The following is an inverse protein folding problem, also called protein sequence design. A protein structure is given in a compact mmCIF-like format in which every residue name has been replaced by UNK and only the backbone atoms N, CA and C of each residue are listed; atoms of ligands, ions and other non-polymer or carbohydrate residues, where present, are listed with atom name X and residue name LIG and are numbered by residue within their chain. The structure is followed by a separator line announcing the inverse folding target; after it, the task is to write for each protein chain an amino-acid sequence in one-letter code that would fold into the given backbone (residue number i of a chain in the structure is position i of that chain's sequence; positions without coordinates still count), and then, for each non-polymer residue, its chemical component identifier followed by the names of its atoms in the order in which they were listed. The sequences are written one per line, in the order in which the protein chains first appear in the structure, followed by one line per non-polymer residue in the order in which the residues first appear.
data_IF_759954413118
#
_entry.id   IF_759954413118
#
_cell.length_a   1.000
_cell.length_b   1.000
_cell.length_c   1.000
_cell.angle_alpha   90.00
_cell.angle_beta   90.00
_cell.angle_gamma   90.00
#
_symmetry.space_group_name_H-M   'P 1'
#
loop_
_entity.id
_entity.type
_entity.pdbx_description
1 polymer ?
#
# COMPACT_ATOMS: atom_id res chain seq x y z
N UNK A 1 -4.19 -34.78 -8.68
CA UNK A 1 -5.27 -33.69 -9.22
C UNK A 1 -5.48 -33.41 -7.59
N UNK A 2 -5.52 -32.66 -7.12
CA UNK A 2 -6.27 -32.37 -5.72
C UNK A 2 -7.66 -31.59 -6.57
N UNK A 3 -8.55 -32.27 -5.77
CA UNK A 3 -10.21 -32.11 -5.83
C UNK A 3 -10.81 -31.28 -4.65
N UNK A 4 -11.02 -29.81 -4.99
CA UNK A 4 -11.60 -29.37 -4.22
C UNK A 4 -13.20 -29.12 -4.93
N UNK A 5 -14.18 -30.02 -4.38
CA UNK A 5 -15.38 -29.90 -4.80
C UNK A 5 -16.18 -31.01 -4.19
N UNK A 6 -17.21 -31.04 -2.75
CA UNK A 6 -17.72 -32.10 -2.00
C UNK A 6 -18.76 -32.82 -3.13
N UNK A 7 -19.11 -33.12 -3.20
CA UNK A 7 -20.54 -34.18 -3.81
C UNK A 7 -21.99 -33.26 -3.32
N UNK A 8 -22.46 -33.25 -4.40
CA UNK A 8 -23.92 -32.19 -4.54
C UNK A 8 -23.91 -30.70 -5.02
N UNK A 9 -22.32 -30.39 -4.67
CA UNK A 9 -21.67 -28.93 -5.45
C UNK A 9 -21.90 -28.80 -6.69
N UNK A 10 -22.59 -27.70 -7.47
CA UNK A 10 -21.92 -27.40 -9.17
C UNK A 10 -20.35 -27.19 -9.21
N UNK A 11 -19.71 -27.89 -9.82
CA UNK A 11 -18.35 -27.89 -10.07
C UNK A 11 -18.01 -26.07 -10.20
N UNK A 12 -17.71 -25.44 -9.71
CA UNK A 12 -17.13 -23.85 -10.52
C UNK A 12 -16.11 -24.45 -11.81
N UNK A 13 -16.22 -25.18 -12.73
CA UNK A 13 -15.03 -24.72 -13.79
C UNK A 13 -15.66 -24.02 -14.13
N UNK A 14 -14.36 -22.77 -14.11
CA UNK A 14 -14.40 -21.63 -14.50
C UNK A 14 -14.15 -21.63 -16.39
N UNK A 15 -15.58 -21.42 -16.83
CA UNK A 15 -15.70 -21.87 -18.36
C UNK A 15 -15.13 -20.32 -18.56
N UNK A 16 -14.43 -20.93 -20.09
CA UNK A 16 -14.22 -19.63 -20.67
C UNK A 16 -15.22 -19.14 -21.02
N UNK A 17 -15.06 -17.12 -21.13
CA UNK A 17 -15.76 -16.30 -21.62
C UNK A 17 -16.01 -16.57 -23.25
N UNK A 18 -16.98 -16.05 -23.78
CA UNK A 18 -17.02 -15.91 -25.44
C UNK A 18 -16.06 -15.06 -25.36
N UNK A 19 -15.59 -13.70 -24.75
CA UNK A 19 -14.28 -12.71 -25.20
C UNK A 19 -13.19 -13.55 -25.10
N UNK A 20 -12.96 -14.71 -23.64
CA UNK A 20 -12.10 -15.67 -23.53
C UNK A 20 -11.60 -16.70 -24.34
N UNK A 21 -12.73 -17.27 -25.17
CA UNK A 21 -12.73 -18.25 -26.17
C UNK A 21 -12.24 -17.76 -27.20
N UNK A 22 -12.43 -16.60 -27.53
CA UNK A 22 -11.69 -15.20 -28.44
C UNK A 22 -10.21 -15.37 -28.64
N UNK A 23 -10.21 -14.47 -27.46
CA UNK A 23 -8.51 -14.48 -27.24
C UNK A 23 -7.77 -15.70 -26.82
N UNK A 24 -8.05 -17.07 -26.86
CA UNK A 24 -7.63 -18.37 -26.25
C UNK A 24 -6.98 -18.67 -27.96
N UNK A 25 -8.44 -18.17 -28.86
CA UNK A 25 -7.98 -18.84 -30.70
C UNK A 25 -7.47 -17.83 -31.49
N UNK A 26 -7.15 -16.49 -30.75
CA UNK A 26 -5.82 -15.23 -30.99
C UNK A 26 -4.49 -16.10 -30.50
N UNK A 27 -4.02 -16.46 -29.04
CA UNK A 27 -3.14 -16.99 -28.76
C UNK A 27 -2.95 -18.03 -29.50
N UNK A 28 -3.64 -19.26 -29.69
CA UNK A 28 -3.83 -19.92 -30.70
C UNK A 28 -3.05 -19.87 -31.98
N UNK A 29 -3.40 -18.82 -32.65
CA UNK A 29 -2.89 -18.09 -33.85
C UNK A 29 -1.09 -18.01 -34.06
N UNK A 30 -0.89 -17.38 -32.99
CA UNK A 30 0.66 -17.07 -32.26
C UNK A 30 1.30 -18.55 -32.43
N UNK A 31 0.94 -19.60 -32.32
CA UNK A 31 1.59 -21.46 -31.80
C UNK A 31 1.87 -22.15 -33.10
N UNK A 32 0.61 -21.87 -33.67
CA UNK A 32 0.20 -22.69 -34.29
C UNK A 32 1.14 -23.53 -35.50
N UNK A 33 2.17 -22.52 -35.62
CA UNK A 33 2.83 -23.43 -36.60
C UNK A 33 4.20 -23.89 -35.95
N UNK A 34 4.20 -24.10 -34.50
CA UNK A 34 5.47 -24.20 -34.15
C UNK A 34 5.61 -26.08 -33.53
N UNK A 35 6.87 -26.40 -33.94
CA UNK A 35 7.23 -27.71 -33.40
C UNK A 35 6.21 -28.73 -32.56
N UNK A 36 6.29 -27.58 -31.74
CA UNK A 36 5.84 -27.84 -30.18
C UNK A 36 4.30 -28.42 -30.21
N UNK A 37 3.17 -27.44 -30.98
CA UNK A 37 2.15 -27.71 -31.08
C UNK A 37 1.46 -28.71 -32.31
N UNK A 38 2.20 -28.96 -33.71
CA UNK A 38 1.86 -29.83 -33.93
C UNK A 38 2.23 -31.07 -33.63
N UNK A 39 3.33 -31.20 -32.84
CA UNK A 39 3.99 -32.86 -32.92
C UNK A 39 3.93 -33.50 -31.65
N UNK A 40 3.74 -32.57 -30.23
CA UNK A 40 3.63 -32.57 -28.79
C UNK A 40 2.77 -32.07 -28.06
N UNK A 41 2.20 -31.15 -28.74
CA UNK A 41 1.02 -30.46 -27.58
C UNK A 41 -0.16 -32.09 -27.16
N UNK A 42 -0.38 -32.74 -27.98
CA UNK A 42 -1.81 -33.63 -27.58
C UNK A 42 -0.88 -35.14 -27.07
N UNK A 43 -0.03 -34.98 -26.82
CA UNK A 43 0.74 -36.23 -26.32
C UNK A 43 1.35 -35.78 -25.39
N UNK A 44 0.91 -36.35 -23.85
CA UNK A 44 1.48 -36.39 -22.40
C UNK A 44 2.44 -36.90 -22.08
N UNK A 45 3.14 -38.04 -22.66
CA UNK A 45 3.86 -38.80 -22.44
C UNK A 45 5.27 -38.82 -23.38
N UNK A 46 5.40 -37.88 -24.74
CA UNK A 46 6.32 -37.46 -25.09
C UNK A 46 7.47 -36.51 -24.79
N UNK A 47 8.50 -37.30 -24.70
CA UNK A 47 10.16 -36.55 -24.67
C UNK A 47 10.44 -35.36 -25.55
N UNK A 48 9.60 -34.18 -25.55
CA UNK A 48 9.79 -32.89 -26.25
C UNK A 48 11.47 -32.34 -26.03
N UNK A 49 11.84 -32.50 -27.27
CA UNK A 49 13.71 -31.81 -27.77
C UNK A 49 13.14 -30.51 -26.96
N UNK A 50 14.27 -30.06 -26.42
CA UNK A 50 14.94 -28.45 -26.28
C UNK A 50 14.31 -27.44 -27.37
N UNK A 51 14.84 -27.40 -28.44
CA UNK A 51 14.57 -27.09 -29.34
C UNK A 51 13.09 -26.36 -30.05
N UNK A 52 12.49 -27.22 -30.08
CA UNK A 52 10.95 -27.23 -29.63
C UNK A 52 10.01 -26.45 -28.96
N UNK A 53 11.22 -26.19 -27.73
CA UNK A 53 10.03 -25.78 -26.29
C UNK A 53 10.75 -24.08 -26.71
N UNK A 54 12.14 -24.84 -26.77
CA UNK A 54 12.44 -22.97 -27.32
C UNK A 54 12.05 -21.90 -28.28
N UNK A 55 11.82 -22.98 -29.21
CA UNK A 55 10.53 -21.90 -30.88
C UNK A 55 9.48 -21.82 -30.14
N UNK A 56 8.54 -22.68 -29.18
CA UNK A 56 7.29 -22.41 -28.65
C UNK A 56 7.30 -21.44 -27.81
N UNK A 57 8.62 -21.23 -26.81
CA UNK A 57 8.35 -20.17 -25.49
C UNK A 57 8.62 -18.65 -26.43
N UNK A 58 9.32 -19.07 -27.58
CA UNK A 58 9.30 -16.96 -28.20
C UNK A 58 8.67 -16.61 -28.88
N UNK A 59 7.24 -18.11 -29.05
CA UNK A 59 5.99 -17.37 -29.52
C UNK A 59 5.42 -17.11 -28.31
N UNK A 60 4.53 -18.22 -28.07
CA UNK A 60 3.53 -17.95 -27.01
C UNK A 60 3.98 -17.79 -25.62
N UNK A 61 5.18 -17.49 -25.37
CA UNK A 61 5.25 -16.68 -23.62
C UNK A 61 4.54 -15.21 -23.62
N UNK A 62 3.90 -15.19 -22.32
CA UNK A 62 3.13 -13.84 -22.09
C UNK A 62 4.38 -12.86 -23.05
N UNK A 63 5.48 -12.96 -22.44
CA UNK A 63 6.69 -11.70 -22.03
C UNK A 63 6.03 -11.32 -23.75
N UNK A 64 6.14 -12.15 -24.76
CA UNK A 64 5.74 -11.64 -26.35
C UNK A 64 4.57 -10.86 -26.51
N UNK A 65 3.55 -10.94 -25.56
CA UNK A 65 2.33 -10.01 -25.74
C UNK A 65 2.61 -8.60 -26.06
N UNK A 66 3.86 -8.15 -25.16
CA UNK A 66 4.63 -6.66 -25.46
C UNK A 66 4.60 -6.27 -27.41
N UNK A 67 4.85 -7.85 -28.01
CA UNK A 67 5.41 -7.00 -29.10
C UNK A 67 4.03 -6.70 -29.94
N UNK A 68 4.41 -5.51 -30.91
CA UNK A 68 2.99 -5.23 -31.89
C UNK A 68 2.38 -5.98 -32.60
N UNK A 69 3.46 -7.13 -33.03
CA UNK A 69 3.02 -8.32 -34.30
C UNK A 69 2.04 -9.83 -33.39
N UNK A 70 2.08 -9.53 -32.04
CA UNK A 70 1.24 -10.21 -31.27
C UNK A 70 -0.14 -10.22 -31.12
N UNK A 71 -0.48 -11.12 -31.85
CA UNK A 71 -1.93 -11.71 -32.74
C UNK A 71 -2.54 -11.05 -31.75
N UNK A 72 -3.21 -11.55 -30.40
CA UNK A 72 -3.97 -11.49 -29.03
C UNK A 72 -3.48 -10.29 -28.67
N UNK A 73 -2.32 -9.49 -28.49
CA UNK A 73 -2.43 -8.28 -27.83
C UNK A 73 -3.53 -7.33 -27.81
N UNK A 74 -4.00 -6.78 -29.39
CA UNK A 74 -5.68 -5.92 -28.87
C UNK A 74 -6.24 -6.37 -28.59
N UNK A 75 -6.67 -7.71 -28.26
CA UNK A 75 -7.68 -8.19 -27.46
C UNK A 75 -7.06 -8.11 -26.14
N UNK A 76 -5.67 -8.16 -25.47
CA UNK A 76 -5.51 -7.84 -24.33
C UNK A 76 -5.77 -6.64 -23.89
N UNK A 77 -5.71 -5.87 -24.44
CA UNK A 77 -5.56 -4.09 -24.54
C UNK A 77 -6.89 -3.69 -24.49
N UNK A 78 -8.06 -4.55 -24.96
CA UNK A 78 -9.49 -3.73 -25.25
C UNK A 78 -10.22 -5.02 -23.78
N UNK A 79 -9.34 -5.81 -23.08
CA UNK A 79 -10.14 -6.69 -22.30
C UNK A 79 -9.60 -5.99 -21.02
N UNK A 80 -8.24 -5.65 -20.60
CA UNK A 80 -7.53 -4.37 -19.91
C UNK A 80 -8.04 -3.07 -19.85
N UNK A 81 -8.31 -2.63 -20.77
CA UNK A 81 -8.55 -1.10 -20.47
C UNK A 81 -10.43 -0.42 -20.84
N UNK A 82 -11.19 -1.92 -20.94
CA UNK A 82 -12.81 -1.64 -21.50
C UNK A 82 -13.45 -2.72 -20.53
N UNK A 83 -12.98 -3.91 -20.16
CA UNK A 83 -13.71 -4.99 -19.85
C UNK A 83 -14.05 -4.85 -18.46
N UNK A 84 -15.08 -5.25 -17.69
CA UNK A 84 -15.96 -5.15 -16.86
C UNK A 84 -16.99 -4.15 -16.62
N UNK A 85 -17.59 -3.76 -15.43
CA UNK A 85 -18.33 -2.58 -15.25
C UNK A 85 -18.04 -1.23 -15.93
N UNK A 86 -18.30 -0.52 -16.44
CA UNK A 86 -17.72 1.13 -17.09
C UNK A 86 -17.22 2.02 -15.89
N UNK A 87 -17.18 1.91 -15.02
CA UNK A 87 -16.99 2.89 -13.96
C UNK A 87 -15.55 1.85 -13.84
N UNK A 88 -15.39 1.09 -13.13
CA UNK A 88 -14.07 0.33 -13.24
C UNK A 88 -13.02 0.12 -14.17
N UNK A 89 -13.60 0.43 -15.49
CA UNK A 89 -12.71 -0.05 -16.87
C UNK A 89 -11.83 1.70 -16.78
N UNK A 90 -13.04 2.81 -16.34
CA UNK A 90 -12.41 4.22 -16.59
C UNK A 90 -11.58 4.22 -15.16
N UNK A 91 -11.69 3.81 -13.93
CA UNK A 91 -10.94 3.86 -13.08
C UNK A 91 -9.69 2.84 -13.21
N UNK A 92 -9.50 2.15 -14.06
CA UNK A 92 -8.30 1.21 -14.20
C UNK A 92 -7.45 2.43 -15.53
N UNK A 93 -8.19 2.37 -16.46
CA UNK A 93 -7.23 3.61 -17.36
C UNK A 93 -6.75 4.57 -17.01
N UNK A 94 -7.44 4.91 -15.92
CA UNK A 94 -7.38 6.37 -15.28
C UNK A 94 -6.06 6.32 -14.36
N UNK A 95 -6.06 5.53 -13.95
CA UNK A 95 -4.55 4.90 -13.07
C UNK A 95 -3.42 4.10 -14.28
N UNK A 96 -3.60 3.68 -14.77
CA UNK A 96 -2.31 3.39 -16.16
C UNK A 96 -1.82 4.50 -16.53
N UNK A 97 -3.20 5.62 -16.78
CA UNK A 97 -2.25 6.73 -17.58
C UNK A 97 -1.66 7.80 -16.59
N UNK A 98 -1.68 7.50 -15.53
CA UNK A 98 -1.05 7.87 -14.34
C UNK A 98 -0.04 7.56 -14.06
N UNK A 99 0.31 5.79 -14.30
CA UNK A 99 1.64 5.61 -14.54
C UNK A 99 2.49 5.38 -15.53
N UNK A 100 2.13 5.75 -16.54
CA UNK A 100 2.69 6.21 -17.74
C UNK A 100 3.55 7.76 -17.55
N UNK A 101 2.04 8.45 -16.93
CA UNK A 101 2.82 9.93 -16.79
C UNK A 101 3.87 9.51 -15.83
N UNK A 102 4.14 9.08 -15.23
CA UNK A 102 5.28 9.12 -13.91
C UNK A 102 6.21 8.47 -14.67
N UNK A 103 6.36 7.40 -15.22
CA UNK A 103 7.11 6.48 -16.14
C UNK A 103 8.15 7.75 -17.05
N UNK A 104 6.98 7.72 -17.94
CA UNK A 104 7.60 8.99 -18.78
C UNK A 104 8.12 10.31 -18.25
N UNK A 105 8.07 10.79 -17.12
CA UNK A 105 8.75 11.64 -16.06
C UNK A 105 9.75 11.28 -15.41
N UNK A 106 10.11 10.00 -15.41
CA UNK A 106 11.56 9.37 -14.66
C UNK A 106 12.25 8.19 -15.61
N UNK A 107 12.24 8.56 -17.15
CA UNK A 107 13.12 7.40 -17.44
C UNK A 107 14.91 7.25 -17.23
N UNK A 108 15.12 8.05 -16.55
CA UNK A 108 16.67 7.93 -16.37
C UNK A 108 16.98 7.34 -14.88
N UNK A 109 15.30 6.68 -14.30
CA UNK A 109 15.75 6.89 -12.83
C UNK A 109 14.86 4.99 -12.75
N UNK A 110 15.31 4.12 -12.06
CA UNK A 110 14.12 2.78 -11.52
C UNK A 110 13.50 2.95 -10.86
N UNK A 111 12.74 2.48 -11.17
CA UNK A 111 11.10 2.36 -10.36
C UNK A 111 11.16 1.19 -9.53
N UNK A 112 10.55 1.45 -8.05
CA UNK A 112 10.60 0.13 -7.19
C UNK A 112 9.53 0.62 -6.49
N UNK A 113 8.54 -0.03 -6.18
CA UNK A 113 7.42 -0.12 -5.00
C UNK A 113 7.84 1.43 -3.86
N UNK A 114 9.04 1.36 -3.63
CA UNK A 114 9.42 2.39 -2.24
C UNK A 114 9.41 3.82 -3.13
N UNK A 115 10.43 3.50 -4.30
CA UNK A 115 10.40 5.17 -5.23
C UNK A 115 8.87 5.29 -5.50
N UNK A 116 8.28 4.54 -6.05
CA UNK A 116 6.58 4.97 -6.28
C UNK A 116 6.14 5.65 -5.18
N UNK A 117 5.86 4.92 -4.49
CA UNK A 117 5.76 5.71 -3.04
C UNK A 117 5.67 7.03 -2.45
N UNK A 118 7.52 7.37 -3.04
CA UNK A 118 8.32 8.58 -2.62
C UNK A 118 7.68 9.39 -3.15
N UNK A 119 7.63 9.24 -5.08
CA UNK A 119 7.03 10.11 -5.83
C UNK A 119 5.66 10.02 -6.04
N UNK A 120 5.10 9.50 -5.46
CA UNK A 120 2.79 9.75 -5.07
C UNK A 120 3.21 10.64 -4.15
N UNK A 121 3.30 10.52 -3.06
CA UNK A 121 3.43 11.05 -1.58
C UNK A 121 4.18 12.39 -1.63
N UNK A 122 5.26 12.46 -1.70
CA UNK A 122 6.23 13.28 -1.44
C UNK A 122 6.39 14.48 -2.93
N UNK A 123 6.09 13.95 -4.26
CA UNK A 123 6.41 14.51 -5.68
C UNK A 123 8.16 14.41 -5.69
N UNK A 124 8.77 13.64 -5.06
CA UNK A 124 10.29 13.62 -4.95
C UNK A 124 10.30 12.45 -4.46
N UNK A 125 11.49 11.86 -4.85
CA UNK A 125 12.31 10.92 -4.06
C UNK A 125 13.75 11.07 -3.80
N UNK A 126 14.03 10.57 -2.27
CA UNK A 126 15.46 10.52 -1.96
C UNK A 126 16.63 10.54 -3.24
N UNK A 127 16.42 9.78 -4.14
CA UNK A 127 17.47 9.69 -5.26
C UNK A 127 17.56 10.47 -6.13
N UNK A 128 16.86 11.71 -6.11
CA UNK A 128 16.64 13.36 -7.09
C UNK A 128 15.63 13.28 -8.24
N UNK A 129 14.62 11.78 -8.24
CA UNK A 129 13.78 11.87 -9.05
C UNK A 129 12.75 12.61 -8.62
N UNK A 130 11.96 13.25 -9.49
CA UNK A 130 10.49 13.94 -9.22
C UNK A 130 9.68 13.86 -9.76
N UNK A 131 8.65 14.12 -9.60
CA UNK A 131 7.18 13.96 -10.17
C UNK A 131 6.23 15.02 -10.15
N UNK A 132 5.74 15.89 -10.99
CA UNK A 132 4.39 16.63 -11.31
C UNK A 132 3.63 16.01 -12.44
N UNK A 133 2.59 15.66 -11.56
CA UNK A 133 1.50 15.37 -12.29
C UNK A 133 1.02 16.36 -13.40
N UNK A 134 0.59 15.32 -14.72
CA UNK A 134 -0.02 16.70 -15.34
C UNK A 134 -1.61 16.70 -15.25
N UNK A 135 -2.35 17.97 -15.55
CA UNK A 135 -3.72 18.30 -15.50
C UNK A 135 -4.71 17.22 -16.02
N UNK A 136 -4.28 16.46 -16.72
CA UNK A 136 -4.95 14.99 -17.37
C UNK A 136 -5.00 14.44 -16.26
N UNK A 137 -4.12 13.88 -15.47
CA UNK A 137 -3.66 13.03 -14.55
C UNK A 137 -4.08 13.60 -13.03
N UNK A 138 -3.92 14.96 -12.55
CA UNK A 138 -3.84 15.59 -11.60
C UNK A 138 -5.25 14.80 -10.16
N UNK A 139 -6.39 14.68 -10.75
CA UNK A 139 -7.16 14.10 -10.08
C UNK A 139 -7.05 12.93 -9.28
N UNK A 140 -6.91 11.55 -10.16
CA UNK A 140 -5.77 10.68 -10.16
C UNK A 140 -4.65 10.77 -9.13
N UNK A 141 -3.98 11.20 -9.65
CA UNK A 141 -2.68 11.51 -8.76
C UNK A 141 -3.18 12.21 -6.61
N UNK A 142 -3.66 12.97 -6.86
CA UNK A 142 -4.51 13.47 -5.66
C UNK A 142 -4.85 12.06 -4.97
N UNK A 143 -6.18 11.25 -5.49
CA UNK A 143 -6.11 10.33 -4.98
C UNK A 143 -5.45 8.93 -4.66
N UNK A 144 -4.04 8.72 -5.66
CA UNK A 144 -2.89 8.03 -5.12
C UNK A 144 -2.44 8.32 -4.41
N UNK A 145 -2.45 9.97 -3.95
CA UNK A 145 -1.69 10.30 -2.69
C UNK A 145 -2.54 10.02 -1.42
N UNK A 146 -3.31 10.53 -1.38
CA UNK A 146 -4.57 9.87 -0.14
C UNK A 146 -4.55 8.91 0.27
N UNK A 147 -4.31 7.75 -0.79
CA UNK A 147 -4.30 6.33 -1.13
C UNK A 147 -3.24 6.27 -0.14
N UNK A 148 -1.49 6.37 -0.89
CA UNK A 148 -0.43 6.44 0.47
C UNK A 148 -0.56 6.94 1.48
N UNK A 149 -1.05 8.19 1.77
CA UNK A 149 -1.26 8.87 3.43
C UNK A 149 -1.88 7.41 3.89
N UNK A 150 -2.79 7.12 3.39
CA UNK A 150 -3.60 6.00 4.29
C UNK A 150 -2.36 4.66 4.73
N UNK A 151 -2.05 4.61 3.82
CA UNK A 151 -1.23 3.58 4.12
C UNK A 151 0.34 3.82 5.03
N UNK A 152 0.48 4.76 5.29
CA UNK A 152 0.98 5.58 6.64
C UNK A 152 0.90 5.45 7.55
N UNK A 153 -0.93 6.08 7.47
CA UNK A 153 -1.45 5.87 8.62
C UNK A 153 -2.05 4.40 9.28
N UNK A 154 -2.26 3.63 8.23
CA UNK A 154 -2.12 2.17 9.03
C UNK A 154 -0.93 1.49 9.06
N UNK A 155 0.37 1.73 8.93
CA UNK A 155 1.45 0.98 9.02
C UNK A 155 1.47 2.06 10.37
N UNK A 156 1.55 3.01 11.24
CA UNK A 156 1.34 3.62 12.27
C UNK A 156 0.37 3.10 13.53
N UNK A 157 -0.43 2.25 13.17
CA UNK A 157 -1.32 1.57 13.95
C UNK A 157 -0.97 0.67 13.48
N UNK A 158 -0.53 -0.33 12.79
CA UNK A 158 0.07 -1.76 12.92
C UNK A 158 1.51 -1.44 13.25
N UNK A 159 2.02 -0.29 14.18
CA UNK A 159 3.30 -0.31 14.76
C UNK A 159 3.16 -0.37 15.73
N UNK A 160 2.12 0.25 16.48
CA UNK A 160 1.66 0.56 17.98
C UNK A 160 1.47 -1.25 18.17
N UNK A 161 0.74 -1.72 17.44
CA UNK A 161 -0.24 -3.36 17.39
C UNK A 161 0.88 -4.27 17.81
N UNK A 162 2.21 -4.22 16.43
CA UNK A 162 3.62 -4.98 16.97
C UNK A 162 3.94 -4.47 18.32
N UNK A 163 4.32 -3.61 18.38
CA UNK A 163 5.02 -2.91 19.47
C UNK A 163 3.91 -3.69 20.72
N UNK A 164 2.97 -3.62 20.99
CA UNK A 164 2.54 -3.97 22.25
C UNK A 164 2.53 -5.54 21.92
N UNK A 165 2.32 -6.80 21.24
CA UNK A 165 2.07 -7.90 21.12
C UNK A 165 3.58 -8.21 21.43
N UNK A 166 4.93 -7.78 20.89
CA UNK A 166 6.33 -8.18 21.09
C UNK A 166 6.74 -7.33 22.55
N UNK A 167 6.10 -6.41 23.11
CA UNK A 167 6.11 -6.07 24.50
C UNK A 167 5.95 -7.03 25.54
N UNK A 168 4.36 -7.51 25.40
CA UNK A 168 3.57 -8.62 25.73
C UNK A 168 4.11 -10.02 25.92
N UNK A 169 4.92 -10.36 24.78
CA UNK A 169 5.34 -11.60 24.78
C UNK A 169 6.91 -11.42 25.40
N UNK A 170 7.55 -10.49 25.29
CA UNK A 170 9.10 -10.58 25.97
C UNK A 170 8.53 -10.23 27.46
N UNK A 171 7.79 -9.69 27.68
CA UNK A 171 7.19 -9.75 29.44
C UNK A 171 6.60 -10.75 30.09
N UNK A 172 6.34 -12.13 29.45
CA UNK A 172 5.30 -13.26 29.52
C UNK A 172 4.18 -12.97 30.05
N UNK A 173 3.70 -12.25 28.78
CA UNK A 173 2.14 -12.09 28.75
C UNK A 173 1.42 -13.45 28.42
N UNK A 174 2.22 -13.85 28.00
CA UNK A 174 1.83 -15.20 27.61
C UNK A 174 1.31 -16.05 28.33
N UNK A 175 2.11 -16.66 29.56
CA UNK A 175 2.09 -17.22 30.53
C UNK A 175 1.16 -16.21 31.45
N UNK A 176 1.35 -15.10 31.61
CA UNK A 176 0.52 -14.35 32.90
C UNK A 176 0.17 -13.12 32.24
N UNK A 177 -1.16 -12.80 32.24
CA UNK A 177 -1.98 -12.04 31.51
C UNK A 177 -1.91 -10.46 31.99
N UNK A 178 -1.09 -9.50 31.50
CA UNK A 178 -1.06 -8.35 32.12
C UNK A 178 -1.99 -7.40 32.15
N UNK A 179 -1.70 -6.98 33.84
CA UNK A 179 -2.57 -5.51 34.28
C UNK A 179 -2.53 -4.25 33.11
N UNK A 180 -4.48 -4.01 32.94
CA UNK A 180 -4.08 -3.22 32.04
C UNK A 180 -3.14 -1.90 32.46
N UNK A 181 -3.11 -1.33 33.79
CA UNK A 181 -2.40 -0.39 34.14
C UNK A 181 -0.95 -0.48 33.96
N UNK A 182 -0.60 -1.78 34.10
CA UNK A 182 0.95 -2.03 33.38
C UNK A 182 1.35 -1.83 32.28
N UNK A 183 0.16 -1.76 31.62
CA UNK A 183 0.42 -1.38 30.02
C UNK A 183 0.30 -0.47 29.82
N UNK A 184 -0.45 0.71 30.50
CA UNK A 184 -0.66 1.53 30.19
C UNK A 184 0.86 2.37 30.77
N UNK A 185 0.92 2.40 32.31
CA UNK A 185 2.40 2.55 32.55
C UNK A 185 3.98 2.47 31.37
N UNK A 186 3.91 1.08 31.26
CA UNK A 186 4.75 0.93 30.20
C UNK A 186 4.94 1.94 28.82
N UNK A 187 3.44 2.43 28.39
CA UNK A 187 3.07 2.81 26.95
C UNK A 187 3.72 4.25 27.12
N UNK A 188 3.54 4.77 28.67
CA UNK A 188 3.69 6.42 28.86
C UNK A 188 5.25 6.24 28.65
N UNK A 189 5.91 5.71 29.39
CA UNK A 189 7.62 5.40 29.00
C UNK A 189 8.15 5.20 27.67
N UNK A 190 7.52 4.31 26.77
CA UNK A 190 7.67 4.26 25.40
C UNK A 190 7.81 5.43 24.76
N UNK A 191 7.24 6.58 25.23
CA UNK A 191 6.81 7.29 24.41
C UNK A 191 8.11 8.63 24.47
N UNK A 192 9.33 8.32 24.29
CA UNK A 192 10.70 8.79 24.13
C UNK A 192 10.69 9.89 23.29
N UNK A 193 10.59 10.80 23.05
CA UNK A 193 10.41 11.94 21.71
C UNK A 193 12.11 12.14 22.12
N UNK A 194 12.99 12.11 23.27
CA UNK A 194 14.22 12.11 23.61
C UNK A 194 15.22 11.73 22.25
N UNK A 195 14.83 10.41 22.74
CA UNK A 195 16.04 9.31 22.09
C UNK A 195 15.00 9.53 21.22
N UNK A 196 13.93 9.66 19.93
CA UNK A 196 13.49 10.12 18.65
C UNK A 196 14.53 11.03 17.49
N UNK A 197 14.50 12.17 18.46
CA UNK A 197 14.98 13.11 18.49
C UNK A 197 16.38 13.14 17.78
N UNK A 198 16.84 12.41 18.89
CA UNK A 198 18.58 12.00 18.81
C UNK A 198 18.77 11.30 17.80
N UNK A 199 18.09 10.12 17.19
CA UNK A 199 18.28 9.07 16.32
C UNK A 199 17.94 9.92 15.06
N UNK A 200 17.58 10.87 14.88
CA UNK A 200 17.31 11.76 13.22
C UNK A 200 18.03 12.85 13.71
N UNK A 201 19.15 13.00 14.61
CA UNK A 201 20.05 14.02 14.84
C UNK A 201 19.09 15.50 14.53
N UNK A 202 17.99 15.63 15.83
CA UNK A 202 17.28 17.03 15.89
C UNK A 202 17.54 17.41 17.38
N UNK A 203 17.45 18.67 17.34
CA UNK A 203 17.20 19.26 18.57
C UNK A 203 16.06 18.53 19.59
N UNK A 204 16.35 18.35 20.93
CA UNK A 204 15.42 17.64 21.74
C UNK A 204 14.37 18.36 21.88
N UNK A 205 13.18 17.91 21.64
CA UNK A 205 12.02 18.91 21.52
C UNK A 205 11.26 19.70 23.06
N UNK A 206 11.83 18.48 24.38
CA UNK A 206 11.28 19.10 25.56
C UNK A 206 9.92 18.20 25.40
N UNK A 207 9.83 17.57 24.87
CA UNK A 207 8.19 16.58 25.21
C UNK A 207 8.15 15.11 25.45
N UNK A 208 7.16 15.22 26.50
CA UNK A 208 7.24 13.71 27.12
C UNK A 208 5.18 13.55 27.41
N UNK A 209 5.26 11.85 27.94
CA UNK A 209 3.98 11.69 27.75
C UNK A 209 2.56 12.46 28.65
N UNK A 210 3.35 13.84 29.50
CA UNK A 210 2.26 14.88 29.66
C UNK A 210 2.32 16.06 28.93
N UNK A 211 3.06 16.20 28.48
CA UNK A 211 2.75 17.22 26.91
C UNK A 211 1.71 17.29 26.05
N UNK A 212 0.95 18.52 25.76
CA UNK A 212 0.11 18.35 25.14
C UNK A 212 0.27 17.99 23.96
N UNK A 213 -0.76 17.37 22.80
CA UNK A 213 -0.35 17.18 22.00
C UNK A 213 -0.66 18.33 20.60
N UNK A 214 -0.91 19.25 21.10
CA UNK A 214 -0.95 20.47 20.43
C UNK A 214 0.69 20.89 19.95
N UNK A 215 1.36 20.85 21.64
CA UNK A 215 2.85 21.13 21.45
C UNK A 215 3.73 19.93 20.54
N UNK A 216 3.14 18.78 20.63
CA UNK A 216 3.74 17.55 19.33
C UNK A 216 3.67 18.33 18.36
N UNK A 217 2.01 18.43 18.09
CA UNK A 217 1.71 19.18 16.60
C UNK A 217 2.65 20.76 15.93
N UNK A 218 3.26 21.04 17.22
CA UNK A 218 4.28 22.30 17.02
C UNK A 218 5.37 22.01 16.97
N UNK A 219 5.86 21.44 17.46
CA UNK A 219 7.29 20.79 16.80
C UNK A 219 7.40 20.37 15.71
N UNK A 220 6.69 19.43 15.03
CA UNK A 220 6.45 18.89 14.16
C UNK A 220 6.50 20.14 12.53
N UNK A 221 5.65 21.15 12.99
CA UNK A 221 5.44 22.40 11.80
C UNK A 221 6.95 22.74 11.92
N UNK A 222 7.44 22.97 13.28
CA UNK A 222 8.60 23.68 12.94
C UNK A 222 9.82 22.83 12.13
N UNK A 223 9.15 21.46 11.69
CA UNK A 223 10.10 20.79 11.32
C UNK A 223 10.27 20.75 9.71
N UNK A 224 8.58 20.37 9.38
CA UNK A 224 7.65 19.79 8.37
C UNK A 224 7.16 21.13 8.20
N UNK A 225 7.13 21.61 6.72
CA UNK A 225 6.44 23.05 6.67
C UNK A 225 4.69 22.08 6.15
N UNK A 226 3.54 22.46 6.68
CA UNK A 226 2.11 21.84 6.40
C UNK A 226 1.96 22.61 4.39
N UNK A 227 1.64 21.45 3.24
CA UNK A 227 1.52 21.96 2.30
C UNK A 227 0.18 21.16 1.75
N UNK A 228 -0.41 21.86 0.67
CA UNK A 228 -1.62 21.47 0.23
C UNK A 228 -1.94 19.92 -0.35
N UNK A 229 -2.65 19.22 -1.17
CA UNK A 229 -2.62 17.96 -1.46
C UNK A 229 -1.65 18.32 -3.27
N UNK A 230 -1.81 19.49 -3.62
CA UNK A 230 -0.68 19.56 -4.49
C UNK A 230 0.61 20.26 -4.57
N UNK A 231 0.55 20.26 -3.30
CA UNK A 231 2.19 20.77 -3.00
C UNK A 231 2.75 19.77 -3.30
N UNK A 232 4.23 19.57 -3.46
CA UNK A 232 5.38 18.47 -3.49
C UNK A 232 5.87 18.71 -1.62
N UNK A 233 6.32 17.43 -0.78
CA UNK A 233 6.32 17.75 0.53
C UNK A 233 7.97 17.58 0.29
N UNK A 234 8.29 18.34 1.22
CA UNK A 234 10.17 18.38 1.42
C UNK A 234 10.38 17.38 1.60
N UNK A 235 11.03 15.79 0.69
CA UNK A 235 11.52 14.89 1.16
C UNK A 235 13.19 15.15 2.07
N UNK A 236 13.83 15.77 1.85
CA UNK A 236 15.25 16.00 2.57
C UNK A 236 14.81 17.07 4.04
N UNK A 237 13.53 16.81 4.54
CA UNK A 237 12.60 17.51 5.93
C UNK A 237 13.72 16.31 6.77
N UNK A 238 14.48 17.01 7.68
CA UNK A 238 14.95 16.21 8.48
C UNK A 238 14.08 14.86 9.42
N UNK A 239 12.83 15.50 9.28
CA UNK A 239 11.75 14.40 9.68
C UNK A 239 10.73 14.12 9.24
N UNK A 240 10.11 13.34 8.49
CA UNK A 240 8.45 12.82 7.89
C UNK A 240 8.74 11.42 7.40
N UNK A 241 6.96 11.12 6.97
CA UNK A 241 6.50 9.99 7.16
C UNK A 241 7.14 8.42 6.80
N UNK A 242 8.09 8.45 5.66
CA UNK A 242 9.24 7.90 5.11
C UNK A 242 10.53 7.36 5.57
N UNK A 243 10.96 8.34 6.45
CA UNK A 243 12.07 7.96 7.17
C UNK A 243 11.60 7.65 8.57
N UNK A 244 10.58 8.13 8.90
CA UNK A 244 9.77 7.23 10.38
C UNK A 244 9.59 5.68 9.66
N UNK A 245 8.90 5.14 8.90
CA UNK A 245 8.71 3.83 8.28
C UNK A 245 10.49 3.56 8.19
N UNK A 246 11.65 3.79 7.09
CA UNK A 246 12.78 3.12 7.46
C UNK A 246 13.34 2.55 8.43
N UNK A 247 13.09 3.82 9.55
CA UNK A 247 13.24 3.37 10.87
C UNK A 247 12.95 2.31 11.85
N UNK A 248 11.51 2.47 11.88
CA UNK A 248 10.97 1.44 12.25
C UNK A 248 11.17 -0.60 11.48
N UNK A 249 11.51 -0.08 10.02
CA UNK A 249 11.50 -1.72 9.43
C UNK A 249 13.24 -2.18 9.98
N UNK A 250 13.82 -0.86 10.66
CA UNK A 250 15.40 -1.69 11.40
C UNK A 250 15.54 -2.61 12.41
N UNK A 251 15.77 -3.45 12.82
CA UNK A 251 15.24 -4.43 13.90
C UNK A 251 15.48 -3.74 14.81
N UNK A 252 16.26 -2.67 15.61
CA UNK A 252 16.81 -2.36 16.84
C UNK A 252 15.95 -0.76 17.12
N UNK A 253 14.49 -1.13 16.80
CA UNK A 253 14.10 0.53 16.61
C UNK A 253 12.58 0.58 18.28
N UNK A 254 12.87 -0.52 18.82
CA UNK A 254 11.55 -1.29 19.80
C UNK A 254 11.75 0.27 20.84
N UNK A 255 12.74 0.69 21.40
CA UNK A 255 12.79 1.82 21.99
C UNK A 255 11.84 3.03 21.63
N UNK A 256 12.11 3.63 20.59
CA UNK A 256 11.70 4.77 19.64
C UNK A 256 9.74 4.55 18.82
N UNK A 257 9.94 3.03 18.73
CA UNK A 257 8.68 2.84 18.06
C UNK A 257 7.12 3.90 18.07
N UNK A 258 7.06 3.55 19.75
CA UNK A 258 5.90 4.15 19.74
C UNK A 258 5.94 5.63 19.71
N UNK A 259 7.14 6.70 20.14
CA UNK A 259 7.33 7.84 19.46
C UNK A 259 7.56 8.11 18.01
N UNK A 260 7.89 7.85 17.48
CA UNK A 260 7.99 7.61 15.83
C UNK A 260 6.59 7.54 14.91
N UNK A 261 5.57 6.43 15.45
CA UNK A 261 4.47 5.96 15.30
C UNK A 261 3.43 7.32 15.76
N UNK A 262 3.67 7.89 17.10
CA UNK A 262 3.10 8.76 16.94
C UNK A 262 3.16 10.72 16.42
N UNK A 263 4.58 9.99 15.98
CA UNK A 263 5.14 11.49 15.12
C UNK A 263 4.52 11.25 14.21
N UNK A 264 4.36 10.09 13.42
CA UNK A 264 3.92 9.77 11.61
C UNK A 264 2.09 10.38 11.89
N UNK A 265 1.68 9.55 13.25
CA UNK A 265 -0.07 10.10 13.45
C UNK A 265 0.00 11.80 13.23
N UNK A 266 0.62 12.79 13.96
CA UNK A 266 1.36 14.12 14.63
C UNK A 266 1.38 14.46 12.92
N UNK A 267 2.10 13.74 11.87
CA UNK A 267 2.44 14.72 10.80
C UNK A 267 1.22 14.08 9.62
N UNK A 268 0.36 13.01 10.06
CA UNK A 268 -0.88 12.92 8.85
C UNK A 268 -1.52 13.90 9.25
N UNK A 269 -2.05 13.98 10.48
CA UNK A 269 -2.94 15.21 10.92
C UNK A 269 -2.52 16.88 10.43
N UNK A 270 -1.22 16.62 10.54
CA UNK A 270 -0.93 18.39 10.30
C UNK A 270 -1.23 18.65 8.51
N UNK A 271 -0.95 17.66 7.86
CA UNK A 271 -1.05 17.51 6.20
C UNK A 271 -2.67 17.58 6.03
N UNK A 272 -2.93 16.75 6.38
CA UNK A 272 -4.70 16.37 6.15
C UNK A 272 -5.52 16.83 7.23
N UNK A 273 -5.31 17.19 8.35
CA UNK A 273 -6.34 17.96 9.44
C UNK A 273 -7.24 18.86 8.85
N UNK A 274 -6.75 19.70 7.87
CA UNK A 274 -7.46 20.94 7.26
C UNK A 274 -9.18 20.25 7.11
N UNK A 275 -10.23 20.70 7.78
CA UNK A 275 -11.66 20.66 7.27
C UNK A 275 -11.58 20.39 5.47
N UNK A 276 -10.74 21.57 5.16
CA UNK A 276 -11.54 22.21 3.43
C UNK A 276 -11.38 20.95 3.06
N UNK A 277 -9.95 19.89 2.85
CA UNK A 277 -10.15 18.97 2.24
C UNK A 277 -10.69 17.50 1.70
N UNK A 278 -12.13 17.82 2.75
CA UNK A 278 -12.78 17.03 2.99
C UNK A 278 -14.26 17.31 1.85
N UNK A 279 -14.21 18.33 1.78
CA UNK A 279 -14.92 18.61 0.76
C UNK A 279 -14.90 18.50 -1.29
N UNK A 280 -13.28 18.15 -1.32
CA UNK A 280 -12.52 17.59 -2.30
C UNK A 280 -13.61 16.09 -2.93
N UNK A 281 -13.42 16.04 -3.57
CA UNK A 281 -13.81 14.56 -4.52
C UNK A 281 -13.18 13.74 -4.09
N UNK A 282 -11.92 13.75 -3.87
CA UNK A 282 -11.08 12.83 -4.12
C UNK A 282 -10.70 12.02 -2.78
N UNK A 283 -11.53 12.58 -1.85
CA UNK A 283 -11.36 12.53 -0.41
C UNK A 283 -12.52 11.59 -0.13
N UNK A 284 -12.81 10.84 -0.97
CA UNK A 284 -13.53 9.92 -0.90
C UNK A 284 -12.44 8.46 -0.68
N UNK A 285 -11.78 8.71 -0.63
CA UNK A 285 -10.56 8.01 -0.88
C UNK A 285 -10.30 7.68 1.08
N UNK A 286 -10.22 8.80 1.19
CA UNK A 286 -9.77 9.21 2.88
C UNK A 286 -11.14 8.29 3.84
N UNK A 287 -12.05 8.48 3.36
CA UNK A 287 -13.61 7.54 4.00
C UNK A 287 -13.58 6.10 3.66
N UNK A 288 -12.69 5.50 2.91
CA UNK A 288 -12.66 3.87 2.39
C UNK A 288 -12.33 3.46 4.32
N UNK A 289 -13.41 2.12 3.81
CA UNK A 289 -13.22 1.30 5.10
C UNK A 289 -13.53 1.75 6.34
N UNK A 290 -14.31 2.93 5.99
CA UNK A 290 -16.09 3.30 7.28
C UNK A 290 -16.65 2.25 7.91
N UNK A 291 -16.67 1.36 7.37
CA UNK A 291 -17.89 0.28 7.45
C UNK A 291 -17.44 -0.78 8.61
N UNK A 292 -17.19 -0.43 9.37
CA UNK A 292 -16.59 -1.16 10.14
C UNK A 292 -15.34 -1.20 10.45
N UNK A 293 -13.96 -0.60 9.59
CA UNK A 293 -12.82 -0.24 10.13
C UNK A 293 -12.67 1.27 10.11
N UNK A 294 -11.22 1.59 11.14
CA UNK A 294 -11.19 2.82 11.32
C UNK A 294 -10.67 3.75 10.26
N UNK A 295 -11.30 4.30 9.18
CA UNK A 295 -10.96 5.05 8.11
C UNK A 295 -9.51 6.43 9.01
N UNK A 296 -8.85 6.60 8.21
CA UNK A 296 -8.07 7.99 8.10
C UNK A 296 -8.87 9.14 8.47
N UNK A 297 -10.26 9.48 7.76
CA UNK A 297 -11.01 10.57 7.80
C UNK A 297 -11.86 10.56 9.10
N UNK A 298 -12.19 9.08 10.01
CA UNK A 298 -12.39 8.85 11.39
C UNK A 298 -11.35 9.31 12.12
N UNK A 299 -10.39 8.95 12.06
CA UNK A 299 -9.08 9.64 12.72
C UNK A 299 -9.62 11.12 12.73
N UNK A 300 -8.89 11.62 11.88
CA UNK A 300 -8.89 12.76 11.48
C UNK A 300 -10.05 13.99 11.97
N UNK A 301 -11.17 12.93 12.11
CA UNK A 301 -12.49 13.62 12.71
C UNK A 301 -12.12 13.76 14.39
N UNK A 302 -11.90 12.46 14.95
CA UNK A 302 -12.65 12.07 16.26
C UNK A 302 -10.94 13.04 17.22
N UNK A 303 -9.59 13.00 16.19
CA UNK A 303 -8.28 13.93 16.84
C UNK A 303 -8.99 15.32 17.34
N UNK A 304 -9.11 16.07 15.79
CA UNK A 304 -9.72 17.34 15.95
C UNK A 304 -10.93 17.54 16.94
N UNK A 305 -12.08 16.88 16.79
CA UNK A 305 -12.99 16.75 18.00
C UNK A 305 -12.19 16.76 19.65
N UNK A 306 -11.24 15.68 19.81
CA UNK A 306 -10.86 15.54 21.11
C UNK A 306 -9.62 17.19 20.96
N UNK A 307 -8.88 17.50 19.78
CA UNK A 307 -7.91 18.60 20.33
C UNK A 307 -9.22 19.93 20.73
N UNK A 308 -10.43 19.95 20.23
CA UNK A 308 -11.21 20.95 20.31
C UNK A 308 -11.91 20.63 21.47
N UNK A 309 -12.01 19.71 22.42
CA UNK A 309 -12.23 19.70 23.92
C UNK A 309 -11.68 20.48 25.12
N UNK A 310 -10.22 20.53 24.42
CA UNK A 310 -9.32 21.02 26.03
C UNK A 310 -7.78 20.80 25.08
N UNK A 311 -7.03 21.34 26.09
CA UNK A 311 -5.45 20.41 25.92
C UNK A 311 -5.22 18.99 26.27
N UNK A 312 -5.48 18.45 25.54
CA UNK A 312 -5.37 16.74 25.51
C UNK A 312 -3.86 16.71 25.40
N UNK A 313 -3.79 15.26 26.38
CA UNK A 313 -1.96 15.38 26.40
C UNK A 313 -1.51 14.27 24.84
N UNK A 314 -0.19 14.21 25.33
CA UNK A 314 0.18 13.05 24.01
C UNK A 314 -0.50 11.51 24.45
N UNK A 315 -0.10 11.40 26.26
CA UNK A 315 -0.63 9.81 26.39
C UNK A 315 -2.03 9.67 26.43
N UNK A 316 -2.90 11.00 26.77
CA UNK A 316 -4.33 10.48 26.15
C UNK A 316 -4.83 10.29 25.12
N UNK A 317 -4.17 10.88 23.91
CA UNK A 317 -4.54 10.41 22.55
C UNK A 317 -3.61 8.96 22.32
N UNK A 318 -2.49 8.85 22.78
CA UNK A 318 -2.06 7.55 22.72
C UNK A 318 -2.97 6.34 23.66
N UNK A 319 -3.66 6.61 24.33
CA UNK A 319 -4.83 5.52 25.28
C UNK A 319 -5.67 5.52 24.31
N UNK A 320 -6.25 6.53 23.93
CA UNK A 320 -7.51 6.63 23.13
C UNK A 320 -7.23 5.47 21.79
N UNK A 321 -5.97 6.13 21.45
CA UNK A 321 -5.67 4.93 20.14
C UNK A 321 -5.58 3.28 20.18
N UNK A 322 -4.67 3.35 21.13
CA UNK A 322 -4.36 1.95 21.45
C UNK A 322 -5.87 1.04 21.70
N UNK A 323 -6.63 1.93 22.80
CA UNK A 323 -8.04 1.26 23.33
C UNK A 323 -8.79 1.34 21.81
N UNK A 324 -9.05 1.92 21.54
CA UNK A 324 -9.91 2.26 20.01
C UNK A 324 -9.63 1.61 18.53
N UNK A 325 -8.30 1.78 18.24
CA UNK A 325 -7.58 1.76 17.07
C UNK A 325 -6.74 0.34 17.12
N UNK A 326 -6.18 -0.13 18.15
CA UNK A 326 -5.78 -1.57 18.82
C UNK A 326 -6.45 -2.43 19.24
N UNK A 327 -6.60 -2.09 20.20
CA UNK A 327 -7.22 -3.11 21.02
C UNK A 327 -8.33 -3.72 20.46
N UNK A 328 -9.33 -3.08 20.54
CA UNK A 328 -10.86 -3.11 19.82
C UNK A 328 -11.19 -4.00 18.77
N UNK A 329 -10.50 -3.38 17.65
CA UNK A 329 -10.20 -3.55 16.17
C UNK A 329 -9.48 -4.99 15.93
N UNK A 330 -9.02 -5.46 16.72
CA UNK A 330 -7.81 -6.89 16.30
C UNK A 330 -9.19 -7.45 17.39
N UNK A 331 -9.51 -7.41 18.49
CA UNK A 331 -10.51 -8.31 19.21
C UNK A 331 -11.53 -8.60 18.25
N UNK A 332 -11.94 -7.65 17.31
CA UNK A 332 -13.56 -7.66 16.47
C UNK A 332 -12.66 -8.49 15.47
N UNK A 333 -11.80 -7.90 14.92
CA UNK A 333 -11.44 -9.19 13.41
C UNK A 333 -10.67 -10.62 13.78
N UNK A 334 -10.53 -10.71 15.22
CA UNK A 334 -9.92 -12.36 15.86
C UNK A 334 -11.19 -12.74 16.41
N UNK A 335 -11.90 -12.15 16.25
CA UNK A 335 -13.49 -12.93 16.61
C UNK A 335 -14.00 -13.46 15.31
N UNK A 336 -13.81 -12.85 14.44
CA UNK A 336 -14.82 -13.08 13.09
C UNK A 336 -14.06 -13.87 12.37
N UNK A 337 -12.96 -14.51 12.78
CA UNK A 337 -12.09 -15.67 12.11
C UNK A 337 -12.69 -16.62 12.65
N UNK A 338 -12.91 -16.55 13.79
CA UNK A 338 -13.67 -18.28 14.27
C UNK A 338 -14.27 -19.14 13.78
N UNK A 339 -14.07 -20.62 13.82
CA UNK A 339 -12.67 -21.15 14.76
C UNK A 339 -11.37 -20.94 15.22
N UNK A 340 -11.20 -19.89 13.30
CA UNK A 340 -9.40 -20.24 13.55
C UNK A 340 -8.98 -19.09 14.56
N UNK A 341 -7.94 -19.48 15.60
CA UNK A 341 -7.22 -18.42 16.17
C UNK A 341 -6.04 -17.33 15.63
N UNK A 342 -6.90 -15.99 14.99
CA UNK A 342 -5.92 -15.41 15.29
C UNK A 342 -5.41 -14.34 16.32
N UNK A 343 -5.64 -14.56 17.32
CA UNK A 343 -5.63 -13.88 18.48
C UNK A 343 -4.33 -14.01 19.01
N UNK A 344 -3.30 -12.25 18.70
CA UNK A 344 -2.36 -11.77 19.30
C UNK A 344 -2.16 -11.65 20.67
N UNK A 345 -3.45 -10.52 21.07
CA UNK A 345 -3.51 -11.04 22.39
C UNK A 345 -5.50 -10.47 22.84
N UNK A 346 -5.80 -10.80 23.85
CA UNK A 346 -7.09 -11.05 24.14
C UNK A 346 -7.11 -10.80 25.57
N UNK A 347 -8.13 -9.36 25.17
CA UNK A 347 -8.82 -9.07 27.10
C UNK A 347 -9.87 -10.06 27.46
N UNK A 348 -9.23 -9.77 28.93
CA UNK A 348 -10.00 -10.86 29.87
C UNK A 348 -10.21 -9.94 31.08
N UNK A 349 -11.43 -8.87 31.29
CA UNK A 349 -11.33 -8.31 32.27
C UNK A 349 -10.65 -6.79 32.23
N UNK A 350 -9.62 -6.76 33.00
CA UNK A 350 -8.79 -5.83 32.97
C UNK A 350 -7.06 -6.35 33.12
N UNK A 351 -7.12 -7.36 32.22
CA UNK A 351 -6.10 -8.35 31.78
C UNK A 351 -5.97 -8.50 29.74
N UNK A 352 -5.16 -8.21 29.91
CA UNK A 352 -4.20 -8.62 28.64
C UNK A 352 -3.68 -9.86 28.76
N UNK A 353 -4.56 -10.80 27.70
CA UNK A 353 -3.53 -11.88 27.80
C UNK A 353 -2.90 -12.34 26.31
N UNK A 354 -1.60 -12.65 25.99
CA UNK A 354 -0.85 -12.61 25.12
C UNK A 354 -0.74 -13.85 24.09
N UNK A 355 0.17 -13.99 23.15
CA UNK A 355 -0.37 -15.31 22.30
C UNK A 355 1.16 -15.09 21.37
N UNK A 356 1.73 -16.42 21.17
CA UNK A 356 2.93 -16.51 20.44
C UNK A 356 2.18 -16.13 19.11
N UNK A 357 2.16 -15.30 18.62
CA UNK A 357 2.05 -15.29 16.90
C UNK A 357 2.33 -13.79 16.38
N UNK A 358 3.28 -14.39 15.38
CA UNK A 358 3.79 -13.00 14.65
C UNK A 358 2.86 -11.98 14.56
N UNK A 359 3.21 -10.37 14.50
CA UNK A 359 2.93 -9.36 14.03
C UNK A 359 3.63 -8.68 13.13
N UNK A 360 3.93 -8.84 11.96
CA UNK A 360 5.07 -8.28 11.21
C UNK A 360 4.40 -6.64 11.17
N UNK A 361 5.26 -6.31 10.62
CA UNK A 361 4.94 -4.63 10.17
C UNK A 361 5.72 -4.66 8.51
N UNK A 362 4.63 -3.90 8.16
CA UNK A 362 4.86 -3.58 6.60
C UNK A 362 4.03 -2.47 5.63
N UNK A 363 3.81 -2.60 5.03
CA UNK A 363 2.60 -2.40 3.88
C UNK A 363 1.73 -2.52 3.28
N UNK A 364 0.92 -2.44 3.27
CA UNK A 364 -0.01 -3.50 2.40
C UNK A 364 0.50 -2.66 0.67
N UNK A 365 0.17 -4.31 -0.12
CA UNK A 365 0.96 -3.67 -1.51
C UNK A 365 -0.29 -3.46 -2.17
N UNK A 366 0.90 -2.11 -2.53
CA UNK A 366 0.05 -0.93 -3.27
C UNK A 366 -0.29 -1.31 -4.77
N UNK A 367 -0.30 -2.83 -5.15
CA UNK A 367 0.10 -3.15 -6.25
C UNK A 367 0.87 -2.61 -7.48
N UNK A 368 1.85 -1.67 -6.73
CA UNK A 368 2.85 -1.30 -8.16
C UNK A 368 3.31 -2.44 -8.70
N UNK A 369 4.37 -3.09 -8.46
CA UNK A 369 4.71 -4.14 -9.53
C UNK A 369 3.62 -4.95 -10.57
N UNK A 370 2.30 -5.23 -9.69
CA UNK A 370 1.33 -6.00 -10.76
C UNK A 370 0.81 -4.65 -11.83
N UNK A 371 0.66 -3.78 -11.49
CA UNK A 371 0.16 -2.66 -12.40
C UNK A 371 1.04 -2.19 -13.52
N UNK A 372 2.56 -2.08 -12.88
CA UNK A 372 3.67 -1.64 -13.89
C UNK A 372 4.30 -2.96 -14.49
N UNK A 373 4.25 -3.92 -14.62
CA UNK A 373 4.43 -5.70 -15.07
C UNK A 373 3.13 -5.53 -16.59
N UNK A 374 1.61 -5.42 -15.61
CA UNK A 374 1.07 -5.22 -16.64
C UNK A 374 1.04 -4.07 -17.92
N UNK A 375 1.46 -2.58 -17.43
CA UNK A 375 2.06 -1.92 -18.58
C UNK A 375 2.77 -2.33 -19.68
N UNK A 376 3.84 -3.19 -18.89
CA UNK A 376 5.32 -3.52 -19.54
C UNK A 376 4.76 -4.89 -20.20
N UNK A 377 4.04 -5.70 -20.14
CA UNK A 377 3.42 -6.97 -20.81
C UNK A 377 2.33 -6.76 -22.17
N UNK A 378 1.80 -5.63 -21.77
CA UNK A 378 0.69 -4.72 -22.85
C UNK A 378 1.84 -4.35 -24.25
N UNK A 379 2.64 -4.13 -23.50
CA UNK A 379 3.77 -3.34 -24.34
C UNK A 379 3.67 -1.58 -24.27
N UNK A 380 2.96 -1.24 -23.46
CA UNK A 380 2.67 -0.05 -23.03
C UNK A 380 3.92 1.37 -23.08
N UNK A 381 5.30 0.69 -21.99
CA UNK A 381 6.43 0.84 -21.75
C UNK A 381 7.55 -0.34 -21.60
N UNK A 382 8.67 0.23 -21.29
CA UNK A 382 10.02 -0.41 -20.90
C UNK A 382 9.46 -1.08 -19.57
N UNK A 383 10.58 -2.22 -19.17
CA UNK A 383 10.85 -2.54 -17.98
C UNK A 383 11.19 -1.41 -17.04
N UNK A 384 10.66 -0.78 -16.04
CA UNK A 384 10.82 0.03 -14.96
C UNK A 384 11.57 0.18 -14.03
N UNK A 385 11.76 -1.25 -14.02
CA UNK A 385 13.15 -1.24 -13.17
C UNK A 385 14.77 -0.93 -13.58
N UNK A 386 14.38 -0.98 -15.17
CA UNK A 386 15.86 -0.77 -16.10
C UNK A 386 15.40 0.55 -16.72
N UNK A 387 16.59 0.68 -16.81
CA UNK A 387 17.32 2.29 -17.17
C UNK A 387 17.67 2.32 -18.96
N UNK A 388 16.97 3.10 -20.11
CA UNK A 388 16.02 4.07 -20.37
C UNK A 388 14.76 2.82 -20.18
N UNK A 389 13.54 3.27 -19.45
CA UNK A 389 12.33 3.31 -19.82
C UNK A 389 11.38 3.94 -20.79
N UNK A 390 11.14 3.35 -21.84
CA UNK A 390 10.20 4.34 -22.24
C UNK A 390 9.08 3.85 -22.57
N UNK A 391 8.32 5.41 -23.00
CA UNK A 391 6.55 4.52 -23.72
C UNK A 391 6.77 4.07 -24.87
N UNK A 392 6.01 3.56 -25.35
CA UNK A 392 5.97 3.12 -26.44
C UNK A 392 4.52 4.17 -27.26
N UNK A 393 4.23 3.71 -28.99
CA UNK A 393 3.00 4.68 -29.52
C UNK A 393 2.05 4.84 -28.87
N UNK A 394 1.65 3.54 -28.00
CA UNK A 394 0.24 2.94 -27.89
C UNK A 394 0.38 3.57 -26.24
N UNK A 395 1.38 3.63 -25.25
CA UNK A 395 1.52 3.76 -24.13
C UNK A 395 1.57 5.64 -24.05
N UNK A 396 1.85 6.40 -25.14
CA UNK A 396 2.06 7.74 -25.42
C UNK A 396 0.38 7.75 -25.97
N UNK A 397 -0.20 7.33 -26.67
CA UNK A 397 -1.46 7.99 -26.88
C UNK A 397 -2.49 7.41 -25.58
N UNK A 398 -2.26 6.34 -25.31
CA UNK A 398 -2.99 6.04 -23.57
C UNK A 398 -2.61 7.17 -22.68
N UNK A 399 -1.58 7.39 -22.69
CA UNK A 399 -1.48 8.67 -21.69
C UNK A 399 -2.20 10.46 -22.29
N UNK A 400 -2.13 10.50 -23.54
CA UNK A 400 -2.01 11.76 -23.73
C UNK A 400 -4.05 11.85 -23.87
N UNK A 401 -4.16 10.73 -24.55
CA UNK A 401 -6.18 10.72 -24.96
C UNK A 401 -6.73 9.92 -23.77
N UNK A 402 -6.43 8.96 -23.24
CA UNK A 402 -6.76 8.31 -22.31
C UNK A 402 -7.07 6.96 -22.28
N UNK A 403 -6.90 6.62 -23.71
CA UNK A 403 -7.35 5.78 -24.38
C UNK A 403 -6.86 4.96 -25.71
N UNK A 404 -6.80 3.74 -26.44
CA UNK A 404 -5.49 3.29 -27.19
C UNK A 404 -6.30 3.05 -28.67
N UNK A 405 -7.95 3.06 -27.88
CA UNK A 405 -8.79 2.80 -29.14
C UNK A 405 -9.04 3.88 -30.59
#
# INVERSE_FOLDING_TARGET
LIYLGGRGYPYPVDVPTEKGKVLAAKYREAIADTAYYHQYFDDDVAQVPREAILEFINLGCLCQVQKAEAPDRPLLLDTFLHGGPPEAAADRRATFRLLLDLINQTVDSPLNQDVFRQLIYFQAAHKGSTYTPRDGVRSVAREWRLYQAREYYAFALNGFFRYLCHWGQDTGGDIRPKRMDEVWSHLEDALDFATLARRFELAEPQLNSQSSFSALLGWLRSLVPTAGLDTPYDVSAPLHEHKLVMQADQHDTADVLVAGMMTMMGLIYNRFGDPTLRDEPEWRIARMGENGRLSMNRFLTQLRRLLRGGDVTIMEVTRWLFRDYVLIQHQAFANAKLPDNTFRFQREGNYLRFYRQSAPLGFTNSRFEALTMTLHELGLCGDVAQIPHTLSNDGQKLLDEGDIA
#
